data_IF_684410899044
#
_entry.id   IF_684410899044
#
_cell.length_a   1.000
_cell.length_b   1.000
_cell.length_c   1.000
_cell.angle_alpha   90.00
_cell.angle_beta   90.00
_cell.angle_gamma   90.00
#
_symmetry.space_group_name_H-M   'P 1'
#
loop_
_entity.id
_entity.type
_entity.pdbx_description
1 polymer ?
#
# COMPACT_ATOMS: atom_id res chain seq x y z
N UNK A 1 43.39 -12.29 54.82
CA UNK A 1 42.75 -11.13 53.88
C UNK A 1 42.33 -11.93 52.63
N UNK A 2 41.44 -11.72 52.41
CA UNK A 2 41.23 -12.50 51.17
C UNK A 2 39.47 -11.79 50.63
N UNK A 3 39.91 -10.73 49.64
CA UNK A 3 38.47 -10.20 49.30
C UNK A 3 37.78 -11.11 48.17
N UNK A 4 36.82 -11.05 48.55
CA UNK A 4 35.56 -12.14 47.50
C UNK A 4 34.91 -11.21 46.77
N UNK A 5 35.31 -11.30 45.63
CA UNK A 5 34.52 -10.70 44.21
C UNK A 5 33.35 -10.95 43.90
N UNK A 6 32.77 -10.52 43.89
CA UNK A 6 31.41 -10.59 44.02
C UNK A 6 30.45 -9.30 43.24
N UNK A 7 31.02 -8.89 41.81
CA UNK A 7 30.60 -7.66 41.56
C UNK A 7 30.09 -7.66 39.81
N UNK A 8 28.87 -8.44 39.38
CA UNK A 8 28.51 -8.41 38.53
C UNK A 8 27.52 -9.37 38.35
N UNK A 9 26.36 -8.79 38.97
CA UNK A 9 24.90 -9.55 38.42
C UNK A 9 24.13 -8.63 37.77
N UNK A 10 24.28 -8.15 37.02
CA UNK A 10 23.48 -6.76 36.75
C UNK A 10 23.68 -6.03 34.98
N UNK A 11 23.54 -7.22 34.54
CA UNK A 11 23.81 -6.54 33.09
C UNK A 11 23.16 -8.00 31.86
N UNK A 12 22.08 -8.42 32.17
CA UNK A 12 21.28 -9.66 30.87
C UNK A 12 20.06 -9.23 30.53
N UNK A 13 19.70 -7.77 31.06
CA UNK A 13 18.18 -7.99 30.06
C UNK A 13 18.15 -6.52 29.10
N UNK A 14 19.17 -7.29 28.22
CA UNK A 14 18.94 -6.74 26.84
C UNK A 14 18.66 -7.21 25.55
N UNK A 15 17.21 -8.13 25.96
CA UNK A 15 16.45 -8.81 25.28
C UNK A 15 16.25 -7.93 23.78
N UNK A 16 16.86 -8.02 23.40
CA UNK A 16 16.66 -7.88 21.74
C UNK A 16 15.18 -7.53 21.39
N UNK A 17 14.55 -6.40 21.20
CA UNK A 17 13.45 -5.79 20.47
C UNK A 17 13.43 -6.02 19.03
N UNK A 18 14.13 -6.55 18.48
CA UNK A 18 14.02 -6.47 16.80
C UNK A 18 12.42 -7.01 16.10
N UNK A 19 11.95 -5.69 15.90
CA UNK A 19 10.67 -5.74 15.09
C UNK A 19 10.87 -6.77 14.02
N UNK A 20 10.82 -7.76 13.53
CA UNK A 20 11.03 -8.99 12.81
C UNK A 20 9.53 -8.08 11.64
N UNK A 21 10.23 -7.78 10.34
CA UNK A 21 8.59 -7.57 9.24
C UNK A 21 9.35 -8.18 8.13
N UNK A 22 8.19 -9.16 7.85
CA UNK A 22 7.99 -10.09 6.42
C UNK A 22 7.15 -9.42 5.57
N UNK A 23 7.49 -9.34 3.84
CA UNK A 23 6.50 -8.85 2.93
C UNK A 23 6.35 -9.81 2.00
N UNK A 24 5.34 -10.21 1.25
CA UNK A 24 5.34 -11.33 0.53
C UNK A 24 4.19 -10.48 -0.69
N UNK A 25 4.26 -10.82 -1.84
CA UNK A 25 3.70 -10.45 -2.42
C UNK A 25 2.26 -11.63 -2.41
N UNK A 26 1.09 -10.61 -2.84
CA UNK A 26 -0.65 -11.14 -3.10
C UNK A 26 -1.38 -10.44 -4.30
N UNK A 27 -1.25 -11.36 -5.53
CA UNK A 27 -1.27 -10.83 -6.33
C UNK A 27 -3.06 -11.01 -6.58
N UNK A 28 -3.77 -9.52 -6.83
CA UNK A 28 -5.31 -9.68 -7.10
C UNK A 28 -5.20 -10.54 -8.21
N UNK A 29 -7.28 -11.20 -7.22
CA UNK A 29 -7.42 -12.17 -8.12
C UNK A 29 -9.01 -11.64 -8.51
N UNK A 30 -9.37 -11.27 -10.40
CA UNK A 30 -10.33 -10.53 -10.34
C UNK A 30 -11.12 -11.69 -10.82
N UNK A 31 -13.09 -10.75 -10.92
CA UNK A 31 -13.51 -12.42 -11.52
C UNK A 31 -13.51 -11.79 -13.07
N UNK A 32 -13.11 -10.42 -13.54
CA UNK A 32 -12.69 -10.15 -14.64
C UNK A 32 -12.06 -8.92 -14.88
N UNK A 33 -10.63 -9.28 -14.88
CA UNK A 33 -9.85 -8.37 -15.16
C UNK A 33 -9.84 -7.27 -16.33
N UNK A 34 -10.48 -7.54 -17.36
CA UNK A 34 -10.77 -6.31 -18.43
C UNK A 34 -11.76 -5.78 -18.23
N UNK A 35 -13.22 -6.00 -17.42
CA UNK A 35 -13.59 -5.28 -16.91
C UNK A 35 -13.36 -4.37 -15.59
N UNK A 36 -12.10 -4.45 -15.16
CA UNK A 36 -11.35 -3.77 -14.16
C UNK A 36 -10.64 -2.36 -14.91
N UNK A 37 -9.71 -2.72 -15.93
CA UNK A 37 -9.05 -1.83 -16.61
C UNK A 37 -10.02 -0.97 -17.10
N UNK A 38 -11.34 -1.37 -17.95
CA UNK A 38 -12.03 -0.24 -18.36
C UNK A 38 -13.04 0.85 -17.40
N UNK A 39 -13.22 -0.09 -16.27
CA UNK A 39 -13.94 0.66 -15.13
C UNK A 39 -13.12 1.35 -14.41
N UNK A 40 -11.61 1.49 -14.87
CA UNK A 40 -10.69 2.57 -14.01
C UNK A 40 -9.87 3.45 -15.19
N UNK A 41 -9.94 2.94 -16.38
CA UNK A 41 -9.35 3.76 -17.61
C UNK A 41 -10.56 5.00 -17.40
N UNK A 42 -12.27 4.57 -17.16
CA UNK A 42 -13.43 5.52 -17.30
C UNK A 42 -13.10 6.45 -16.01
N UNK A 43 -12.83 6.26 -14.96
CA UNK A 43 -12.63 7.15 -14.04
C UNK A 43 -11.70 8.08 -13.89
N UNK A 44 -10.27 7.24 -14.73
CA UNK A 44 -9.12 8.32 -15.08
C UNK A 44 -8.31 7.47 -15.98
N UNK A 45 -8.05 8.55 -16.66
CA UNK A 45 -7.31 8.06 -17.89
C UNK A 45 -5.57 8.57 -17.66
N UNK A 46 -4.79 7.43 -18.00
CA UNK A 46 -3.58 7.62 -17.09
C UNK A 46 -2.40 6.91 -18.24
N UNK A 47 -1.12 6.86 -18.07
CA UNK A 47 -0.43 6.57 -18.91
C UNK A 47 -0.07 5.07 -18.53
N UNK A 48 -0.49 4.74 -17.01
CA UNK A 48 0.25 3.24 -16.78
C UNK A 48 -0.53 3.33 -15.61
N UNK A 49 -1.76 2.36 -14.94
CA UNK A 49 -2.49 1.92 -14.05
C UNK A 49 -1.93 0.53 -13.58
N UNK A 50 -1.14 0.65 -12.12
CA UNK A 50 -0.25 -0.35 -11.51
C UNK A 50 -1.34 -1.20 -10.04
N UNK A 51 -1.77 -2.12 -10.23
CA UNK A 51 -2.33 -3.14 -9.54
C UNK A 51 -1.03 -3.84 -8.42
N UNK A 52 -1.20 -3.61 -7.58
CA UNK A 52 -0.26 -4.62 -6.54
C UNK A 52 -0.61 -5.12 -4.98
N UNK A 53 -1.17 -6.21 -5.15
CA UNK A 53 -1.01 -6.72 -3.53
C UNK A 53 0.12 -7.44 -2.70
N UNK A 54 0.05 -7.31 -1.53
CA UNK A 54 0.84 -7.64 -0.46
C UNK A 54 0.21 -8.18 0.51
N UNK A 55 0.96 -8.86 1.92
CA UNK A 55 1.00 -9.42 2.77
C UNK A 55 2.04 -8.77 3.54
N UNK A 56 1.97 -8.35 4.96
CA UNK A 56 2.89 -7.92 5.76
C UNK A 56 2.74 -8.27 7.12
N UNK A 57 4.13 -9.46 7.68
CA UNK A 57 3.59 -10.01 8.84
C UNK A 57 4.83 -9.22 9.58
N UNK A 58 4.57 -8.44 10.66
CA UNK A 58 4.82 -7.58 11.51
C UNK A 58 4.66 -7.92 13.28
N UNK A 59 5.51 -8.33 13.74
CA UNK A 59 5.14 -8.99 14.91
C UNK A 59 4.48 -10.28 14.97
N UNK A 60 4.53 -11.23 14.37
CA UNK A 60 3.34 -12.23 14.30
C UNK A 60 1.77 -11.38 13.68
N UNK A 61 1.83 -10.23 13.57
CA UNK A 61 0.55 -9.43 12.79
C UNK A 61 0.52 -9.75 11.91
N UNK A 62 -0.34 -10.40 10.83
CA UNK A 62 -0.29 -10.46 9.31
C UNK A 62 -1.58 -9.18 8.85
N UNK A 63 -1.18 -8.15 8.09
CA UNK A 63 -2.66 -7.72 7.08
C UNK A 63 -2.02 -7.59 5.88
N UNK A 64 -3.37 -7.71 5.36
CA UNK A 64 -3.50 -7.75 3.61
C UNK A 64 -3.42 -5.94 3.19
N UNK A 65 -2.44 -5.51 1.99
CA UNK A 65 -2.98 -4.50 1.45
C UNK A 65 -2.80 -4.50 -0.42
N UNK A 66 -4.25 -3.43 -0.82
CA UNK A 66 -3.78 -3.48 -2.12
C UNK A 66 -3.54 -2.22 -2.60
N UNK A 67 -2.44 -2.17 -3.32
CA UNK A 67 -2.02 -0.67 -4.14
C UNK A 67 -2.70 -0.55 -5.59
N UNK A 68 -3.11 0.56 -5.80
CA UNK A 68 -3.59 0.82 -6.98
C UNK A 68 -2.93 2.55 -7.30
N UNK A 69 -1.70 2.05 -8.28
CA UNK A 69 -0.75 3.42 -8.59
C UNK A 69 -1.01 3.85 -9.80
N UNK A 70 -1.33 5.20 -10.09
CA UNK A 70 -1.64 5.64 -11.27
C UNK A 70 -0.81 6.57 -11.99
N UNK A 71 -0.27 6.02 -12.87
CA UNK A 71 0.68 7.47 -13.56
C UNK A 71 0.35 8.35 -14.39
N UNK A 72 0.92 9.54 -14.31
CA UNK A 72 0.15 10.71 -15.36
C UNK A 72 -1.20 10.33 -15.16
N UNK A 73 -1.93 10.57 -14.44
CA UNK A 73 -3.18 10.48 -14.27
C UNK A 73 -3.71 11.96 -14.80
N UNK A 74 -4.43 11.91 -15.92
CA UNK A 74 -5.43 13.23 -15.98
C UNK A 74 -6.45 13.41 -15.74
N UNK A 75 -7.08 14.89 -15.56
CA UNK A 75 -8.03 15.30 -14.74
C UNK A 75 -8.28 14.26 -13.38
N UNK A 76 -7.24 14.50 -12.81
CA UNK A 76 -7.42 14.12 -11.43
C UNK A 76 -7.53 15.29 -10.35
N UNK A 77 -8.33 15.75 -9.73
CA UNK A 77 -8.75 16.95 -9.34
C UNK A 77 -7.55 17.35 -8.10
N UNK A 78 -7.22 18.58 -8.52
CA UNK A 78 -6.03 19.21 -7.40
C UNK A 78 -7.04 19.27 -5.84
N UNK A 79 -7.85 19.80 -5.53
CA UNK A 79 -8.81 19.93 -4.33
C UNK A 79 -8.54 18.35 -3.43
N UNK A 80 -7.91 18.33 -2.73
CA UNK A 80 -8.04 17.42 -1.40
C UNK A 80 -9.34 16.25 -1.66
N UNK A 81 -10.74 17.32 -0.92
CA UNK A 81 -11.33 16.04 -1.14
C UNK A 81 -12.10 16.02 -2.00
N UNK A 82 -11.89 16.11 -3.18
CA UNK A 82 -12.84 15.48 -5.05
C UNK A 82 -11.42 14.92 -5.03
N UNK A 83 -10.08 14.99 -4.66
CA UNK A 83 -9.37 13.77 -5.13
C UNK A 83 -9.59 12.38 -4.43
N UNK A 84 -9.95 12.62 -2.82
CA UNK A 84 -9.83 11.45 -2.41
C UNK A 84 -11.28 11.30 -2.34
N UNK A 85 -12.21 11.84 -2.70
CA UNK A 85 -13.24 11.14 -3.39
C UNK A 85 -13.74 10.37 -4.43
N UNK A 86 -12.50 11.30 -5.71
CA UNK A 86 -12.44 10.10 -6.36
C UNK A 86 -11.29 8.68 -6.16
N UNK A 87 -10.14 8.75 -5.28
CA UNK A 87 -9.77 7.65 -4.77
C UNK A 87 -10.05 6.06 -3.98
N UNK A 88 -11.59 7.03 -3.42
CA UNK A 88 -12.37 6.30 -2.89
C UNK A 88 -13.31 4.77 -3.84
N UNK A 89 -13.50 5.70 -4.61
CA UNK A 89 -14.00 5.14 -5.72
C UNK A 89 -13.48 4.49 -6.99
N UNK A 90 -12.03 4.90 -6.90
CA UNK A 90 -11.42 3.96 -7.58
C UNK A 90 -11.28 2.42 -6.47
N UNK A 91 -10.84 2.71 -5.17
CA UNK A 91 -10.63 1.80 -4.17
C UNK A 91 -11.89 0.86 -4.36
N UNK A 92 -12.96 1.16 -3.98
CA UNK A 92 -14.57 0.42 -3.76
C UNK A 92 -14.43 -0.16 -5.39
N UNK A 93 -14.05 0.32 -6.67
CA UNK A 93 -14.36 -0.34 -8.05
C UNK A 93 -14.06 -1.46 -8.01
N UNK A 94 -11.94 -1.57 -7.71
CA UNK A 94 -10.98 -2.35 -7.50
C UNK A 94 -11.75 -3.91 -6.50
N UNK A 95 -12.17 -3.16 -5.22
CA UNK A 95 -12.54 -4.21 -4.06
C UNK A 95 -14.00 -5.17 -4.64
N UNK A 96 -14.87 -3.95 -5.37
CA UNK A 96 -15.73 -5.28 -6.12
C UNK A 96 -16.04 -6.10 -6.80
N UNK A 97 -14.53 -6.22 -7.97
CA UNK A 97 -14.18 -6.75 -8.70
C UNK A 97 -13.77 -8.32 -8.54
N UNK A 98 -13.06 -7.56 -7.37
CA UNK A 98 -12.45 -9.05 -6.56
C UNK A 98 -13.20 -10.12 -6.71
N UNK A 99 -12.14 -11.28 -6.75
CA UNK A 99 -12.66 -12.80 -6.85
C UNK A 99 -13.52 -12.96 -5.47
N UNK A 100 -12.70 -12.00 -4.28
CA UNK A 100 -12.58 -12.19 -2.72
C UNK A 100 -12.72 -10.83 -2.57
N UNK A 101 -14.00 -9.78 -2.41
CA UNK A 101 -13.80 -8.89 -1.65
C UNK A 101 -13.25 -8.30 -0.85
N UNK A 102 -12.90 -9.58 0.26
CA UNK A 102 -12.06 -9.73 1.65
C UNK A 102 -10.94 -9.53 1.53
N UNK A 103 -10.28 -9.73 0.80
CA UNK A 103 -9.16 -10.65 0.27
C UNK A 103 -7.81 -9.67 0.64
N UNK A 104 -8.14 -8.46 0.65
CA UNK A 104 -7.89 -7.54 1.34
C UNK A 104 -7.67 -6.45 2.30
N UNK A 105 -7.26 -6.25 3.78
CA UNK A 105 -7.66 -5.08 4.33
C UNK A 105 -7.54 -4.08 4.03
N UNK A 106 -6.46 -3.51 3.64
CA UNK A 106 -6.52 -1.95 2.93
C UNK A 106 -6.27 -1.73 1.82
N UNK A 107 -6.64 -0.66 1.07
CA UNK A 107 -6.56 -0.26 -0.33
C UNK A 107 -5.85 0.82 -0.24
N UNK A 108 -4.75 1.12 -0.73
CA UNK A 108 -3.82 2.31 -1.28
C UNK A 108 -4.02 2.84 -2.67
N UNK A 109 -4.58 4.14 -2.79
CA UNK A 109 -4.55 4.31 -3.76
C UNK A 109 -3.65 6.07 -4.28
N UNK A 110 -2.94 5.46 -5.00
CA UNK A 110 -1.45 6.70 -5.42
C UNK A 110 -1.54 7.62 -6.67
N UNK A 111 -1.86 8.53 -6.49
CA UNK A 111 -1.48 9.39 -8.24
C UNK A 111 -0.01 9.19 -8.11
N UNK A 112 0.96 9.14 -9.07
CA UNK A 112 2.22 9.19 -9.72
C UNK A 112 2.48 10.22 -10.80
N UNK A 113 2.82 11.42 -10.13
CA UNK A 113 3.47 12.14 -11.24
C UNK A 113 4.57 11.60 -11.89
N UNK A 114 5.02 11.65 -13.04
CA UNK A 114 6.26 11.32 -13.66
C UNK A 114 7.03 12.18 -14.61
N UNK A 115 7.89 12.93 -14.43
CA UNK A 115 8.40 13.71 -15.55
C UNK A 115 9.84 12.93 -15.55
N UNK A 116 9.86 13.00 -16.63
CA UNK A 116 11.33 12.71 -17.17
C UNK A 116 12.14 14.02 -18.29
N UNK A 117 13.17 14.51 -17.84
CA UNK A 117 13.97 15.43 -18.18
C UNK A 117 15.54 14.62 -18.33
N UNK A 118 16.34 14.79 -19.75
CA UNK A 118 17.33 14.56 -19.91
C UNK A 118 17.26 12.92 -19.48
N UNK A 119 18.53 12.88 -18.97
CA UNK A 119 19.09 11.39 -17.50
C UNK A 119 17.72 11.48 -16.50
N UNK A 120 17.22 12.35 -16.11
CA UNK A 120 16.60 12.19 -14.74
C UNK A 120 15.37 12.04 -14.64
N UNK A 121 14.66 11.29 -14.04
CA UNK A 121 13.66 11.06 -13.67
C UNK A 121 12.74 11.48 -12.45
N UNK A 122 11.88 12.42 -12.45
CA UNK A 122 11.29 12.62 -11.02
C UNK A 122 9.57 12.39 -10.57
N UNK A 123 9.85 11.31 -9.37
CA UNK A 123 8.20 10.97 -9.45
C UNK A 123 8.30 11.79 -7.87
N UNK A 124 6.72 11.90 -8.50
CA UNK A 124 5.54 12.94 -6.75
C UNK A 124 4.77 11.69 -6.67
N UNK A 125 4.47 11.56 -5.31
CA UNK A 125 3.35 10.29 -4.72
C UNK A 125 2.65 11.17 -4.34
N UNK A 126 1.45 11.35 -4.66
CA UNK A 126 0.12 12.21 -3.53
C UNK A 126 -1.26 10.58 -3.67
N UNK A 127 -1.71 10.41 -2.52
CA UNK A 127 -2.56 9.45 -2.35
C UNK A 127 -3.32 8.80 -0.71
N UNK A 128 -4.41 8.37 -0.60
CA UNK A 128 -5.02 7.93 0.50
C UNK A 128 -5.02 6.37 0.39
N UNK A 129 -4.82 5.79 2.04
CA UNK A 129 -5.44 5.05 2.50
C UNK A 129 -6.81 4.62 2.83
N UNK A 130 -7.27 3.27 2.13
CA UNK A 130 -8.72 3.00 2.69
C UNK A 130 -9.07 1.44 3.65
N UNK A 131 -9.47 1.33 4.67
CA UNK A 131 -10.03 0.13 5.39
C UNK A 131 -11.13 -0.74 4.29
N UNK A 132 -11.01 -2.12 4.32
CA UNK A 132 -12.35 -2.54 3.69
C UNK A 132 -13.32 -2.50 4.34
N UNK A 133 -13.48 -1.70 5.58
CA UNK A 133 -14.82 -1.10 6.02
C UNK A 133 -15.19 0.07 5.47
N UNK A 134 -14.17 1.03 5.31
CA UNK A 134 -15.16 2.37 4.81
C UNK A 134 -15.14 2.12 3.36
N UNK A 135 -15.52 1.32 2.41
CA UNK A 135 -15.69 1.19 1.16
C UNK A 135 -16.58 0.02 1.25
#
# INVERSE_FOLDING_TARGET
MKTKCHLLFGLTALLASCTLTTTRMKDPIFIDSGKVEKELTSMVRAEHINLAGKEITSNGKTSTELEVAITNGTNVPKGDNERKSLEKSIAASVKNNLKDPNAYEKYTVLFVTKETSGAVTKRNWVGDVFSVKEL
#
